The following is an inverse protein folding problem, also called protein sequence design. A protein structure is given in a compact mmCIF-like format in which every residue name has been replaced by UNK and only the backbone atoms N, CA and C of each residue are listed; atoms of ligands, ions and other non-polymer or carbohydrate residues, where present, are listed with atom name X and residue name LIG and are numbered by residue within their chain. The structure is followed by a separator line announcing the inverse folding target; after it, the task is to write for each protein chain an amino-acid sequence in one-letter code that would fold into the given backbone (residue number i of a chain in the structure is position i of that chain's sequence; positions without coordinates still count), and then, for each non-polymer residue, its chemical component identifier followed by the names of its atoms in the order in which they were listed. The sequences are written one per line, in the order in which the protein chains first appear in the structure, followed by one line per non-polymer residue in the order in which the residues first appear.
data_IF_397889895099
#
_entry.id   IF_397889895099
#
_cell.length_a   1.000
_cell.length_b   1.000
_cell.length_c   1.000
_cell.angle_alpha   90.00
_cell.angle_beta   90.00
_cell.angle_gamma   90.00
#
_symmetry.space_group_name_H-M   'P 1'
#
loop_
_entity.id
_entity.type
_entity.pdbx_description
1 polymer ?
#
# COMPACT_ATOMS: atom_id res chain seq x y z
N UNK A 1 71.24 34.82 38.70
CA UNK A 1 70.65 32.83 38.71
C UNK A 1 69.50 33.09 37.71
N UNK A 2 69.21 32.92 37.14
CA UNK A 2 68.06 32.85 36.02
C UNK A 2 68.03 31.45 35.91
N UNK A 3 66.64 30.69 36.35
CA UNK A 3 65.84 29.27 36.60
C UNK A 3 65.25 30.05 35.22
N UNK A 4 65.94 28.81 34.42
CA UNK A 4 64.77 28.32 32.90
C UNK A 4 64.32 27.11 33.24
N UNK A 5 62.85 26.96 32.98
CA UNK A 5 61.91 25.95 33.09
C UNK A 5 61.50 26.04 31.63
N UNK A 6 62.14 24.50 31.49
CA UNK A 6 61.69 23.50 29.99
C UNK A 6 60.40 23.17 30.43
N UNK A 7 60.00 23.47 29.18
CA UNK A 7 58.66 22.98 29.44
C UNK A 7 58.58 21.94 27.87
N UNK A 8 58.36 20.45 29.03
CA UNK A 8 58.04 19.68 27.59
C UNK A 8 56.62 19.00 27.28
N UNK A 9 56.55 19.69 25.51
CA UNK A 9 54.95 19.67 25.39
C UNK A 9 55.55 17.60 25.03
N UNK A 10 54.05 16.88 25.26
CA UNK A 10 54.08 16.06 25.75
C UNK A 10 52.81 15.96 24.26
N UNK A 11 53.59 15.97 22.83
CA UNK A 11 52.23 15.61 21.58
C UNK A 11 51.64 14.20 21.68
N UNK A 12 50.76 14.18 22.11
CA UNK A 12 50.07 12.70 21.70
C UNK A 12 49.31 12.99 20.57
N UNK A 13 50.01 11.76 19.84
CA UNK A 13 50.17 11.94 18.04
C UNK A 13 48.62 10.74 18.61
N UNK A 14 47.60 11.36 18.54
CA UNK A 14 45.90 10.13 18.21
C UNK A 14 46.67 9.31 16.89
N UNK A 15 46.99 8.54 16.54
CA UNK A 15 46.95 8.08 15.56
C UNK A 15 45.42 7.29 15.26
N UNK A 16 44.67 8.37 14.52
CA UNK A 16 43.49 7.59 13.75
C UNK A 16 43.93 6.97 12.29
N UNK A 17 44.07 5.69 13.14
CA UNK A 17 43.96 4.36 12.11
C UNK A 17 42.48 4.90 11.32
N UNK A 18 42.97 5.05 10.13
CA UNK A 18 41.81 4.92 9.12
C UNK A 18 41.46 3.35 9.13
N UNK A 19 40.69 3.26 9.66
CA UNK A 19 39.61 1.73 9.45
C UNK A 19 39.35 2.08 7.79
N UNK A 20 39.51 1.14 7.12
CA UNK A 20 39.05 0.94 5.85
C UNK A 20 37.91 -0.21 6.23
N UNK A 21 37.05 0.66 6.63
CA UNK A 21 36.03 0.07 6.66
C UNK A 21 35.35 -0.30 5.82
N UNK A 22 35.31 -1.58 4.84
CA UNK A 22 34.08 -1.36 4.15
C UNK A 22 33.02 -0.71 4.72
N UNK A 23 32.62 -0.16 3.39
CA UNK A 23 30.69 0.54 3.74
C UNK A 23 30.54 -0.66 4.40
N UNK A 24 29.90 -0.90 5.81
CA UNK A 24 29.07 -2.46 6.26
C UNK A 24 27.40 -1.49 6.01
N UNK A 25 27.11 -2.17 5.05
CA UNK A 25 25.97 -2.01 4.50
C UNK A 25 24.87 -1.52 5.72
N UNK A 26 24.62 -0.64 5.95
CA UNK A 26 23.77 -0.02 7.03
C UNK A 26 21.78 -0.03 6.64
N UNK A 27 22.05 -0.62 5.96
CA UNK A 27 20.54 -1.32 5.44
C UNK A 27 20.58 -2.23 6.83
N UNK A 28 19.54 -2.35 7.27
CA UNK A 28 19.17 -3.38 8.80
C UNK A 28 19.59 -4.86 8.74
N UNK A 29 20.48 -5.22 8.81
CA UNK A 29 21.18 -6.42 8.75
C UNK A 29 19.99 -7.14 9.18
N UNK A 30 19.62 -7.64 8.25
CA UNK A 30 18.14 -9.07 8.49
C UNK A 30 16.95 -9.15 7.97
N UNK A 31 16.82 -8.36 6.77
CA UNK A 31 15.93 -8.62 6.00
C UNK A 31 16.14 -9.79 5.20
N UNK A 32 15.42 -10.74 5.01
CA UNK A 32 15.32 -11.80 4.58
C UNK A 32 15.59 -11.65 3.48
N UNK A 33 16.99 -12.57 2.42
CA UNK A 33 17.25 -12.32 1.26
C UNK A 33 15.75 -12.53 0.08
N UNK A 34 14.68 -13.61 0.28
CA UNK A 34 13.92 -14.07 -0.22
C UNK A 34 12.80 -13.03 0.13
N UNK A 35 12.61 -11.84 0.35
CA UNK A 35 11.99 -10.35 0.77
C UNK A 35 11.84 -9.40 -0.18
N UNK A 36 11.16 -9.75 -1.50
CA UNK A 36 11.23 -9.47 -2.32
C UNK A 36 10.27 -8.12 -2.99
N UNK A 37 10.42 -7.36 -4.17
CA UNK A 37 9.55 -6.35 -4.24
C UNK A 37 9.79 -5.44 -3.83
N UNK A 38 8.96 -4.03 -4.01
CA UNK A 38 8.88 -2.92 -3.97
C UNK A 38 7.78 -2.19 -3.29
N UNK A 39 7.63 -2.18 -2.18
CA UNK A 39 6.32 -1.20 -1.37
C UNK A 39 6.51 0.35 -2.03
N UNK A 40 5.66 0.84 -2.76
CA UNK A 40 4.92 2.07 -2.14
C UNK A 40 4.14 3.02 -1.60
N UNK A 41 4.17 3.58 -1.41
CA UNK A 41 3.19 4.39 -0.43
C UNK A 41 3.20 5.92 -0.45
N UNK A 42 1.78 6.11 0.28
CA UNK A 42 2.13 7.66 0.17
C UNK A 42 2.03 8.71 1.84
N UNK A 43 3.09 9.12 1.78
CA UNK A 43 3.36 10.31 2.98
C UNK A 43 3.17 11.60 2.84
N UNK A 44 2.08 12.25 3.22
CA UNK A 44 2.24 13.70 3.75
C UNK A 44 1.91 14.64 2.68
N UNK A 45 3.08 15.20 3.12
CA UNK A 45 3.13 16.33 1.60
C UNK A 45 4.39 15.68 0.46
N UNK A 46 5.38 14.85 0.82
CA UNK A 46 6.30 14.10 -0.03
C UNK A 46 5.52 13.62 -1.03
N UNK A 47 4.56 13.26 -1.48
CA UNK A 47 3.82 12.51 -2.30
C UNK A 47 3.69 11.04 -1.98
N UNK A 48 3.88 10.34 -3.39
CA UNK A 48 4.37 8.88 -2.99
C UNK A 48 5.62 8.54 -3.17
N UNK A 49 6.30 7.72 -2.08
CA UNK A 49 7.05 7.11 -1.81
C UNK A 49 7.48 5.73 -2.00
N UNK A 50 8.71 4.99 -2.29
CA UNK A 50 8.79 3.98 -2.47
C UNK A 50 10.11 3.79 -1.79
N UNK A 51 10.00 1.95 -1.43
CA UNK A 51 11.35 1.45 -0.78
C UNK A 51 11.23 0.05 -1.40
N UNK A 52 11.98 -0.23 -1.83
CA UNK A 52 12.88 -1.63 -2.88
C UNK A 52 13.36 -2.65 -1.71
N UNK A 53 12.64 -3.69 -1.70
CA UNK A 53 13.71 -4.87 -0.55
C UNK A 53 14.15 -5.62 -1.49
N UNK A 54 15.29 -6.72 -1.12
CA UNK A 54 15.78 -6.67 0.33
C UNK A 54 16.88 -5.37 0.73
N UNK A 55 17.18 -4.75 -0.59
CA UNK A 55 18.27 -3.88 -0.39
C UNK A 55 17.78 -2.50 0.52
N UNK A 56 16.33 -2.47 0.71
CA UNK A 56 16.06 -1.24 1.45
C UNK A 56 16.19 -0.02 0.80
N UNK A 57 16.33 0.51 0.20
CA UNK A 57 16.69 1.59 -1.11
C UNK A 57 15.06 2.12 -1.20
N UNK A 58 15.39 3.57 -0.74
CA UNK A 58 14.18 4.93 -0.45
C UNK A 58 14.29 5.25 -2.01
N UNK A 59 13.08 6.05 -1.72
CA UNK A 59 13.26 7.57 -2.39
C UNK A 59 11.78 8.17 -2.95
N UNK A 60 11.86 8.89 -3.33
CA UNK A 60 10.42 9.39 -4.25
C UNK A 60 9.85 8.79 -5.38
N UNK A 61 9.16 8.12 -5.66
CA UNK A 61 8.43 8.02 -6.87
C UNK A 61 7.52 8.77 -7.85
N UNK A 62 6.35 9.84 -7.11
CA UNK A 62 5.97 10.95 -8.08
C UNK A 62 5.82 11.52 -6.60
N UNK A 63 6.27 12.65 -6.98
CA UNK A 63 6.48 14.26 -6.35
C UNK A 63 4.94 14.83 -5.74
N UNK A 64 4.90 15.15 -4.78
CA UNK A 64 3.60 15.73 -4.01
C UNK A 64 3.00 16.64 -5.27
N UNK A 65 1.65 15.76 -5.99
CA UNK A 65 0.38 16.65 -6.35
C UNK A 65 -0.63 16.82 -5.95
N UNK A 66 -0.86 17.95 -5.77
CA UNK A 66 -2.64 17.95 -4.79
C UNK A 66 -4.09 17.61 -5.76
N UNK A 67 -3.89 17.34 -7.16
CA UNK A 67 -4.32 16.72 -8.03
C UNK A 67 -4.42 15.37 -8.18
N UNK A 68 -3.33 15.15 -7.96
CA UNK A 68 -3.18 13.03 -7.49
C UNK A 68 -4.33 12.49 -6.97
N UNK A 69 -5.45 12.09 -7.51
CA UNK A 69 -6.41 10.91 -6.72
C UNK A 69 -5.53 9.79 -6.49
N UNK A 70 -5.47 9.01 -7.02
CA UNK A 70 -4.50 7.59 -7.15
C UNK A 70 -3.46 7.29 -7.63
N UNK A 71 -2.59 6.51 -7.39
CA UNK A 71 -1.61 5.67 -8.28
C UNK A 71 -2.23 4.27 -8.25
N UNK A 72 -1.45 3.11 -9.12
CA UNK A 72 -1.44 2.03 -8.81
C UNK A 72 0.35 1.45 -10.07
N UNK A 73 0.65 0.43 -9.40
CA UNK A 73 1.68 -0.18 -10.43
C UNK A 73 0.64 -1.50 -10.42
N UNK A 74 1.38 -1.75 -12.16
CA UNK A 74 0.91 -3.17 -12.51
C UNK A 74 1.79 -3.96 -11.83
N UNK A 75 0.87 -5.25 -12.15
CA UNK A 75 1.25 -6.70 -11.15
C UNK A 75 2.71 -7.00 -11.70
N UNK A 76 2.97 -6.77 -13.16
CA UNK A 76 4.04 -7.31 -13.64
C UNK A 76 5.03 -6.06 -13.26
N UNK A 77 4.73 -4.97 -12.71
CA UNK A 77 6.03 -3.85 -12.66
C UNK A 77 6.49 -3.05 -13.70
N UNK A 78 5.55 -3.93 -14.85
CA UNK A 78 5.62 -2.29 -16.18
C UNK A 78 5.26 -1.31 -16.46
N UNK A 79 3.94 -1.01 -16.21
CA UNK A 79 2.84 0.07 -16.06
C UNK A 79 3.03 0.77 -14.36
N UNK A 80 2.82 1.91 -14.66
CA UNK A 80 1.93 3.09 -13.83
C UNK A 80 0.99 3.29 -14.30
N UNK A 81 -0.54 3.41 -13.71
CA UNK A 81 -1.27 4.04 -13.42
C UNK A 81 -1.65 5.58 -13.24
N UNK A 82 -1.92 6.42 -13.29
CA UNK A 82 -2.18 7.87 -12.17
C UNK A 82 -3.77 8.46 -13.06
N UNK A 83 -4.16 8.78 -11.74
CA UNK A 83 -5.31 9.42 -11.82
C UNK A 83 -5.33 10.59 -11.48
N UNK A 84 -5.86 11.71 -12.21
CA UNK A 84 -5.53 12.92 -11.58
C UNK A 84 -6.47 13.83 -11.74
N UNK A 85 -6.88 15.47 -11.18
CA UNK A 85 -7.85 15.52 -11.39
C UNK A 85 -7.80 17.07 -12.55
N UNK A 86 -8.21 16.71 -13.68
CA UNK A 86 -8.29 17.75 -14.74
C UNK A 86 -9.32 18.34 -14.82
N UNK A 87 -9.76 18.88 -13.81
CA UNK A 87 -11.92 19.34 -13.65
C UNK A 87 -11.48 21.06 -13.81
N UNK A 88 -12.42 21.84 -14.69
CA UNK A 88 -12.37 22.99 -14.66
C UNK A 88 -14.00 23.85 -14.32
N UNK A 89 -14.04 24.74 -13.95
CA UNK A 89 -15.24 25.48 -13.59
C UNK A 89 -16.60 24.70 -14.17
N UNK A 90 -17.48 24.19 -13.38
CA UNK A 90 -18.15 23.60 -13.84
C UNK A 90 -18.10 22.00 -15.11
N UNK A 91 -16.71 21.58 -15.24
CA UNK A 91 -16.32 20.52 -15.76
C UNK A 91 -15.78 19.70 -14.86
N UNK A 92 -16.02 18.44 -14.38
CA UNK A 92 -15.97 17.70 -13.62
C UNK A 92 -14.87 16.50 -14.10
N UNK A 93 -13.69 16.53 -14.35
CA UNK A 93 -12.91 15.34 -15.42
C UNK A 93 -11.78 15.00 -14.13
N UNK A 94 -11.44 13.76 -14.07
CA UNK A 94 -10.40 12.88 -14.09
C UNK A 94 -9.26 12.23 -14.98
N UNK A 95 -8.50 12.79 -15.44
CA UNK A 95 -7.35 12.12 -16.17
C UNK A 95 -6.93 10.92 -15.84
N UNK A 96 -6.68 9.90 -16.65
CA UNK A 96 -5.99 8.47 -16.20
C UNK A 96 -4.50 8.77 -17.48
N UNK A 97 -3.78 8.54 -16.67
CA UNK A 97 -2.76 8.34 -17.53
C UNK A 97 -1.62 6.69 -17.07
N UNK A 98 -1.61 5.92 -18.62
CA UNK A 98 -0.63 4.87 -18.03
C UNK A 98 0.67 5.23 -18.47
N UNK A 99 1.59 4.62 -17.51
CA UNK A 99 2.43 5.05 -18.34
C UNK A 99 3.91 4.02 -18.19
N UNK A 100 4.70 3.79 -18.79
CA UNK A 100 5.61 2.82 -18.80
C UNK A 100 6.74 3.09 -17.41
N UNK A 101 6.59 1.84 -16.63
CA UNK A 101 8.20 2.22 -15.68
C UNK A 101 9.09 2.34 -15.96
N UNK A 102 9.83 2.15 -17.03
CA UNK A 102 11.45 2.44 -16.97
C UNK A 102 11.52 2.75 -17.88
N UNK A 103 11.35 3.54 -18.42
CA UNK A 103 11.44 4.99 -18.92
C UNK A 103 10.20 5.96 -18.71
N UNK A 104 9.17 6.12 -18.74
CA UNK A 104 7.98 7.26 -18.17
C UNK A 104 7.42 7.35 -19.04
N UNK A 105 7.73 6.89 -20.76
CA UNK A 105 6.82 7.17 -21.50
C UNK A 105 5.22 6.89 -21.39
N UNK A 106 4.59 7.79 -21.88
CA UNK A 106 3.10 7.71 -22.17
C UNK A 106 2.41 6.62 -22.57
N UNK A 107 1.88 5.69 -22.40
CA UNK A 107 1.71 4.41 -23.04
C UNK A 107 0.29 4.84 -23.46
N UNK A 108 -1.18 5.22 -22.55
CA UNK A 108 -1.76 5.77 -23.05
C UNK A 108 -2.73 7.25 -21.74
N UNK A 109 -3.52 8.04 -22.60
CA UNK A 109 -4.11 8.84 -21.78
C UNK A 109 -5.55 9.42 -21.92
N UNK A 110 -6.39 9.70 -21.24
CA UNK A 110 -7.86 9.55 -21.20
C UNK A 110 -8.06 9.92 -19.86
N UNK A 111 -9.55 11.12 -20.68
CA UNK A 111 -10.47 11.98 -19.75
C UNK A 111 -11.52 11.05 -19.26
N UNK A 112 -11.83 10.67 -17.60
CA UNK A 112 -12.99 10.27 -17.77
C UNK A 112 -14.05 11.30 -17.07
N UNK A 113 -14.81 11.77 -17.17
CA UNK A 113 -16.38 12.17 -16.61
C UNK A 113 -17.19 10.88 -15.58
N UNK A 114 -17.16 10.75 -14.17
CA UNK A 114 -17.87 10.24 -13.61
C UNK A 114 -19.43 10.49 -13.72
N UNK A 115 -20.58 9.73 -13.16
CA UNK A 115 -21.94 10.04 -13.90
C UNK A 115 -21.75 10.79 -12.42
N UNK A 116 -21.60 11.13 -11.46
CA UNK A 116 -22.29 12.03 -10.59
C UNK A 116 -21.12 13.34 -10.51
N UNK A 117 -20.38 13.54 -11.77
CA UNK A 117 -19.98 14.74 -11.81
C UNK A 117 -19.16 14.65 -11.01
N UNK A 118 -17.98 13.61 -10.30
CA UNK A 118 -16.75 13.62 -9.30
C UNK A 118 -15.82 13.34 -9.95
N UNK A 119 -14.38 14.44 -9.10
CA UNK A 119 -13.50 14.68 -9.63
C UNK A 119 -12.44 13.69 -9.07
N UNK A 120 -12.88 12.99 -7.54
CA UNK A 120 -11.70 12.54 -6.80
C UNK A 120 -11.80 10.42 -7.15
N UNK A 121 -12.14 10.17 -8.32
CA UNK A 121 -12.19 9.07 -9.15
C UNK A 121 -10.39 7.93 -8.65
N UNK A 122 -10.63 7.00 -8.09
CA UNK A 122 -9.47 6.20 -8.41
C UNK A 122 -9.28 5.34 -9.01
N UNK A 123 -8.27 4.96 -9.42
CA UNK A 123 -7.99 3.77 -10.69
C UNK A 123 -6.98 2.73 -10.53
N UNK A 124 -7.08 1.13 -10.58
CA UNK A 124 -6.69 0.37 -10.32
C UNK A 124 -6.65 -0.79 -11.45
N UNK A 125 -5.39 -0.98 -11.75
CA UNK A 125 -5.44 -1.92 -13.22
C UNK A 125 -5.69 -3.17 -12.68
N UNK A 126 -5.86 -4.11 -13.82
CA UNK A 126 -6.38 -4.95 -13.93
C UNK A 126 -5.13 -5.96 -13.94
N UNK A 127 -5.45 -7.27 -13.74
CA UNK A 127 -3.74 -8.39 -13.42
C UNK A 127 -3.08 -8.30 -14.61
N UNK A 128 -4.30 -8.59 -15.93
CA UNK A 128 -3.42 -8.40 -17.11
C UNK A 128 -3.11 -6.93 -17.72
N UNK A 129 -3.49 -6.40 -17.25
CA UNK A 129 -3.21 -4.62 -17.60
C UNK A 129 -4.06 -4.46 -18.78
N UNK A 130 -5.49 -5.29 -18.91
CA UNK A 130 -5.94 -4.59 -20.05
C UNK A 130 -7.60 -3.97 -19.69
N UNK A 131 -7.75 -3.94 -18.13
CA UNK A 131 -9.04 -3.12 -17.78
C UNK A 131 -8.12 -2.18 -16.47
N UNK A 132 -9.14 -0.68 -16.46
CA UNK A 132 -9.14 -0.22 -15.26
C UNK A 132 -10.30 -0.19 -14.53
N UNK A 133 -10.34 -0.52 -12.83
CA UNK A 133 -11.04 -0.53 -12.26
C UNK A 133 -11.76 1.12 -11.73
N UNK A 134 -12.03 1.25 -12.14
CA UNK A 134 -12.68 2.79 -11.54
C UNK A 134 -13.42 3.03 -10.04
N UNK A 135 -12.86 3.37 -9.28
CA UNK A 135 -13.76 3.49 -7.56
C UNK A 135 -13.77 5.37 -7.23
N UNK A 136 -15.16 6.12 -6.67
CA UNK A 136 -14.88 7.23 -6.49
C UNK A 136 -15.68 6.96 -4.83
N UNK A 137 -15.35 8.36 -4.14
CA UNK A 137 -16.40 8.37 -2.74
C UNK A 137 -17.64 9.00 -3.10
N UNK A 138 -18.27 8.55 -4.44
CA UNK A 138 -19.42 8.99 -4.12
C UNK A 138 -20.75 8.06 -4.77
N UNK A 139 -21.48 7.99 -3.92
CA UNK A 139 -22.40 6.42 -3.82
C UNK A 139 -22.61 6.39 -5.28
N UNK A 140 -23.24 7.47 -5.83
CA UNK A 140 -23.59 7.48 -7.34
C UNK A 140 -22.73 7.46 -8.77
N UNK A 141 -21.30 7.53 -7.50
CA UNK A 141 -20.59 6.98 -8.93
C UNK A 141 -20.76 5.12 -9.47
N UNK A 142 -20.87 4.77 -8.46
CA UNK A 142 -20.71 3.05 -8.22
C UNK A 142 -19.31 2.80 -8.66
N UNK A 143 -19.31 1.53 -9.24
CA UNK A 143 -17.89 1.12 -9.71
C UNK A 143 -17.82 1.10 -11.60
N UNK A 144 -17.02 1.42 -12.22
CA UNK A 144 -16.85 1.34 -13.56
C UNK A 144 -15.93 0.60 -13.64
N UNK A 145 -15.72 -0.27 -14.95
CA UNK A 145 -14.39 -0.92 -15.55
C UNK A 145 -14.35 0.00 -16.94
N UNK A 146 -13.15 -0.05 -16.93
CA UNK A 146 -12.69 0.63 -18.24
C UNK A 146 -11.60 -0.28 -19.04
N UNK A 147 -11.46 -0.74 -20.70
CA UNK A 147 -10.03 -0.41 -21.03
C UNK A 147 -9.33 0.22 -21.01
N UNK A 148 -8.05 -0.12 -20.79
CA UNK A 148 -7.03 0.63 -20.80
C UNK A 148 -6.52 1.86 -21.67
N UNK A 149 -7.61 2.20 -22.20
CA UNK A 149 -8.10 3.51 -23.59
C UNK A 149 -8.98 4.29 -23.37
N UNK A 150 -9.49 3.83 -22.10
CA UNK A 150 -10.46 4.59 -21.84
C UNK A 150 -12.10 4.24 -22.34
N UNK A 151 -12.61 3.17 -22.92
CA UNK A 151 -13.48 2.37 -23.63
C UNK A 151 -14.37 1.76 -22.57
N UNK A 152 -15.34 2.28 -22.18
CA UNK A 152 -16.59 2.08 -20.81
C UNK A 152 -16.42 -0.04 -21.43
N UNK A 153 -16.70 -0.90 -20.35
CA UNK A 153 -16.56 -1.90 -20.28
C UNK A 153 -18.60 -2.34 -20.03
N UNK A 154 -18.10 -1.77 -18.55
CA UNK A 154 -19.84 -1.76 -17.26
C UNK A 154 -19.50 -0.79 -16.27
N UNK A 155 -20.23 -0.56 -15.44
CA UNK A 155 -20.77 0.02 -14.43
C UNK A 155 -21.53 -0.53 -13.85
N UNK A 156 -21.22 -1.21 -12.81
CA UNK A 156 -22.26 -1.46 -11.25
C UNK A 156 -22.69 -0.76 -10.60
N UNK A 157 -23.39 -0.28 -10.28
CA UNK A 157 -24.12 0.43 -9.67
C UNK A 157 -24.38 0.31 -7.66
N UNK A 158 -24.79 -1.23 -7.85
CA UNK A 158 -25.16 -1.35 -6.37
C UNK A 158 -24.60 -3.07 -6.87
N UNK A 159 -25.37 -4.01 -5.30
CA UNK A 159 -25.85 -5.30 -5.57
C UNK A 159 -27.17 -5.60 -4.98
N UNK A 160 -27.84 -6.19 -5.71
CA UNK A 160 -29.53 -6.82 -5.28
C UNK A 160 -30.15 -5.44 -5.17
N UNK A 161 -30.26 -4.63 -5.93
CA UNK A 161 -30.71 -3.48 -5.59
C UNK A 161 -30.33 -2.41 -4.79
N UNK A 162 -29.23 -2.98 -3.94
CA UNK A 162 -28.90 -1.85 -2.90
C UNK A 162 -27.38 -1.11 -3.27
N UNK A 163 -27.61 0.04 -3.55
CA UNK A 163 -26.44 0.93 -4.35
C UNK A 163 -24.76 0.70 -3.26
N UNK A 164 -24.03 1.05 -3.91
CA UNK A 164 -22.78 0.28 -3.13
C UNK A 164 -22.63 2.00 -2.17
N UNK A 165 -22.21 1.66 -1.35
CA UNK A 165 -21.16 2.86 -0.05
C UNK A 165 -19.69 3.27 -0.31
N UNK A 166 -19.66 4.41 -0.39
CA UNK A 166 -18.42 5.20 -0.52
C UNK A 166 -17.34 4.69 0.62
N UNK A 167 -17.68 3.68 1.34
CA UNK A 167 -16.87 2.86 2.41
C UNK A 167 -17.06 1.41 1.82
N UNK A 168 -17.42 0.96 0.27
CA UNK A 168 -17.20 -0.40 -0.10
C UNK A 168 -16.09 -0.24 -0.86
N UNK A 169 -15.15 -1.61 -0.99
CA UNK A 169 -14.21 -1.80 -1.31
C UNK A 169 -14.02 -2.45 -2.57
N UNK A 170 -13.44 -2.18 -3.71
CA UNK A 170 -13.59 -3.04 -4.50
C UNK A 170 -11.96 -2.85 -5.50
N UNK A 171 -11.53 -4.56 -5.72
CA UNK A 171 -10.07 -4.99 -5.52
C UNK A 171 -10.70 -5.98 -7.10
N UNK A 172 -9.22 -6.36 -8.14
CA UNK A 172 -8.76 -7.46 -8.60
C UNK A 172 -8.56 -8.84 -8.14
N UNK A 173 -9.42 -9.56 -8.75
CA UNK A 173 -8.77 -11.00 -8.20
C UNK A 173 -7.86 -11.59 -9.62
N UNK A 174 -7.03 -12.46 -9.65
CA UNK A 174 -7.04 -13.06 -11.07
C UNK A 174 -8.13 -13.47 -11.76
N UNK A 175 -7.79 -13.64 -13.14
CA UNK A 175 -8.51 -13.55 -14.03
C UNK A 175 -9.71 -12.49 -14.39
N UNK A 176 -9.50 -10.99 -14.36
CA UNK A 176 -10.15 -10.41 -14.02
C UNK A 176 -11.75 -10.11 -13.24
N UNK A 177 -11.72 -11.37 -12.44
CA UNK A 177 -12.76 -11.23 -11.37
C UNK A 177 -12.59 -9.77 -10.37
N UNK A 178 -13.74 -9.19 -10.19
CA UNK A 178 -13.41 -8.41 -8.55
C UNK A 178 -14.09 -9.10 -7.26
N UNK A 179 -13.56 -8.68 -6.63
CA UNK A 179 -13.48 -8.53 -5.12
C UNK A 179 -14.11 -7.84 -4.48
N UNK A 180 -15.32 -7.72 -3.99
CA UNK A 180 -16.27 -6.37 -3.62
C UNK A 180 -16.59 -6.66 -1.80
N UNK A 181 -16.30 -5.45 -0.87
CA UNK A 181 -17.10 -5.48 0.32
C UNK A 181 -18.72 -4.48 -0.32
N UNK A 182 -19.83 -5.10 0.58
CA UNK A 182 -20.72 -4.28 0.19
C UNK A 182 -22.02 -5.04 1.41
N UNK A 183 -21.95 -3.65 1.93
CA UNK A 183 -22.43 -3.52 3.89
C UNK A 183 -21.33 -4.59 4.61
N UNK A 184 -22.02 -5.89 4.97
CA UNK A 184 -21.20 -6.88 5.83
C UNK A 184 -20.55 -7.66 5.05
N UNK A 185 -20.61 -8.08 4.34
CA UNK A 185 -20.79 -9.26 2.97
C UNK A 185 -19.04 -8.69 1.89
N UNK A 186 -18.50 -9.97 2.01
CA UNK A 186 -17.12 -9.99 0.92
C UNK A 186 -18.01 -10.85 -0.04
N UNK A 187 -17.79 -10.26 -1.60
CA UNK A 187 -18.46 -10.84 -2.77
C UNK A 187 -17.27 -11.01 -3.91
N UNK A 188 -17.34 -12.37 -4.16
CA UNK A 188 -16.52 -11.95 -5.44
C UNK A 188 -17.76 -12.03 -6.84
N UNK A 189 -17.51 -11.25 -8.14
CA UNK A 189 -17.98 -10.61 -9.18
C UNK A 189 -16.82 -11.42 -10.16
N UNK A 190 -17.26 -12.27 -11.27
CA UNK A 190 -17.00 -12.86 -12.61
C UNK A 190 -16.93 -12.11 -13.41
N UNK A 191 -16.36 -12.03 -14.54
CA UNK A 191 -16.75 -11.60 -15.85
C UNK A 191 -18.12 -12.43 -16.44
N UNK A 192 -18.92 -11.61 -16.64
CA UNK A 192 -19.12 -10.21 -17.41
C UNK A 192 -19.50 -9.29 -15.95
N UNK A 193 -19.65 -9.60 -14.85
CA UNK A 193 -20.00 -8.85 -13.75
C UNK A 193 -20.81 -8.57 -13.44
N UNK A 194 -22.17 -9.49 -14.00
CA UNK A 194 -23.93 -9.32 -13.92
C UNK A 194 -24.32 -10.72 -12.81
N UNK A 195 -23.26 -10.35 -11.92
CA UNK A 195 -23.82 -11.92 -11.00
C UNK A 195 -22.46 -11.61 -10.04
N UNK A 196 -22.71 -12.05 -8.71
CA UNK A 196 -21.58 -12.14 -7.82
C UNK A 196 -22.19 -13.52 -6.63
N UNK A 197 -21.12 -14.10 -6.34
CA UNK A 197 -20.82 -15.31 -5.20
C UNK A 197 -20.60 -14.53 -3.44
N UNK A 198 -21.23 -14.98 -2.60
CA UNK A 198 -21.03 -14.65 -1.44
C UNK A 198 -19.58 -15.34 -1.20
N UNK A 199 -18.61 -14.78 -1.16
CA UNK A 199 -17.60 -14.60 -0.11
C UNK A 199 -17.58 -15.43 1.38
N UNK A 200 -18.11 -14.05 2.21
CA UNK A 200 -18.01 -14.17 3.78
C UNK A 200 -19.09 -13.38 4.06
N UNK A 201 -20.16 -13.80 5.07
CA UNK A 201 -20.45 -12.31 5.83
C UNK A 201 -19.51 -11.93 6.81
N UNK A 202 -19.26 -10.90 7.34
CA UNK A 202 -18.54 -10.09 8.33
C UNK A 202 -18.83 -9.41 9.21
N UNK A 203 -19.85 -10.59 10.44
CA UNK A 203 -20.51 -10.33 11.65
C UNK A 203 -19.73 -9.64 12.75
N UNK A 204 -18.78 -8.53 12.13
CA UNK A 204 -18.09 -7.91 13.25
C UNK A 204 -18.25 -6.18 13.28
N UNK A 205 -18.44 -5.38 14.16
CA UNK A 205 -18.84 -4.69 14.18
C UNK A 205 -17.69 -3.45 13.71
N UNK A 206 -16.38 -3.57 13.72
CA UNK A 206 -15.97 -2.65 13.32
C UNK A 206 -14.45 -3.62 12.32
N UNK A 207 -14.53 -3.76 11.11
CA UNK A 207 -14.26 -4.53 10.42
C UNK A 207 -13.85 -3.55 8.75
N UNK A 208 -12.69 -3.49 8.21
CA UNK A 208 -11.80 -3.02 6.85
C UNK A 208 -10.75 -3.36 6.42
N UNK A 209 -10.02 -2.73 5.64
CA UNK A 209 -8.51 -2.76 5.30
C UNK A 209 -8.41 -4.36 4.59
N UNK A 210 -9.51 -4.43 3.92
CA UNK A 210 -9.58 -5.87 3.47
C UNK A 210 -8.40 -5.62 1.96
N UNK A 211 -7.88 -6.80 2.05
CA UNK A 211 -6.59 -7.20 0.59
C UNK A 211 -7.09 -8.33 0.47
N UNK A 212 -6.23 -8.82 -1.00
CA UNK A 212 -5.77 -10.37 -1.63
C UNK A 212 -4.64 -10.42 -1.75
N UNK A 213 -4.11 -11.43 -1.69
CA UNK A 213 -2.98 -11.95 -2.32
C UNK A 213 -2.87 -12.07 -3.62
N UNK A 214 -1.05 -11.56 -4.44
CA UNK A 214 -1.48 -11.83 -5.66
C UNK A 214 -2.26 -13.39 -6.47
N UNK A 215 -1.81 -13.86 -6.09
CA UNK A 215 -2.26 -15.35 -6.31
C UNK A 215 -4.32 -15.30 -6.44
N UNK A 216 -4.79 -14.52 -5.69
CA UNK A 216 -6.25 -14.45 -4.97
C UNK A 216 -6.61 -15.41 -4.33
N UNK A 217 -5.73 -16.07 -3.91
CA UNK A 217 -6.27 -17.48 -2.76
C UNK A 217 -6.33 -17.35 -1.13
N UNK A 218 -6.12 -16.13 -1.10
CA UNK A 218 -5.98 -15.15 0.62
C UNK A 218 -6.28 -14.30 0.66
N UNK A 219 -6.93 -14.08 1.42
CA UNK A 219 -7.22 -12.49 2.07
C UNK A 219 -7.08 -11.75 3.80
N UNK A 220 -6.36 -10.58 3.57
CA UNK A 220 -6.26 -10.10 4.83
C UNK A 220 -7.43 -8.77 5.38
N UNK A 221 -7.57 -8.72 6.19
CA UNK A 221 -8.84 -8.28 6.56
C UNK A 221 -8.38 -7.36 8.03
N UNK A 222 -9.00 -6.17 8.45
CA UNK A 222 -8.85 -5.60 9.86
C UNK A 222 -10.24 -6.03 10.48
N UNK A 223 -10.15 -6.60 11.55
CA UNK A 223 -10.84 -6.86 12.71
C UNK A 223 -10.85 -6.01 13.78
N UNK A 224 -11.38 -5.72 14.06
CA UNK A 224 -11.62 -4.26 15.63
C UNK A 224 -9.95 -3.70 15.46
N UNK A 225 -9.44 -4.42 16.11
CA UNK A 225 -7.49 -3.52 16.42
C UNK A 225 -6.69 -4.48 15.64
N UNK A 226 -6.87 -5.38 15.16
CA UNK A 226 -5.67 -6.51 14.72
C UNK A 226 -6.18 -6.60 13.00
N UNK A 227 -4.90 -7.66 12.91
CA UNK A 227 -5.35 -7.99 10.90
C UNK A 227 -5.46 -9.59 11.07
N UNK A 228 -6.44 -10.17 10.32
CA UNK A 228 -6.65 -11.54 10.35
C UNK A 228 -6.61 -12.04 8.79
N UNK A 229 -6.39 -13.36 8.55
CA UNK A 229 -5.77 -13.43 7.24
C UNK A 229 -7.13 -14.87 7.14
N UNK A 230 -7.28 -15.05 5.67
CA UNK A 230 -8.13 -16.18 5.64
C UNK A 230 -8.37 -16.75 4.42
N UNK A 231 -8.59 -17.89 3.70
CA UNK A 231 -8.69 -18.38 2.94
C UNK A 231 -9.83 -17.32 2.09
N UNK A 232 -9.32 -17.59 0.39
CA UNK A 232 -10.55 -16.94 -0.54
C UNK A 232 -11.75 -17.56 -0.10
N UNK A 233 -11.73 -19.39 -0.20
CA UNK A 233 -13.28 -19.48 0.14
C UNK A 233 -13.67 -19.04 2.13
N UNK A 234 -13.17 -18.91 2.23
CA UNK A 234 -13.33 -18.20 3.77
C UNK A 234 -13.05 -19.26 5.05
N UNK A 235 -12.66 -20.22 4.42
CA UNK A 235 -11.88 -21.20 5.66
C UNK A 235 -10.37 -20.52 6.39
N UNK A 236 -10.38 -21.44 7.45
CA UNK A 236 -8.94 -21.12 8.30
C UNK A 236 -8.71 -19.55 8.57
N UNK A 237 -9.58 -18.88 9.15
CA UNK A 237 -9.75 -17.42 9.41
C UNK A 237 -8.91 -17.74 10.88
N UNK A 238 -7.60 -16.56 10.73
CA UNK A 238 -7.31 -16.74 11.92
C UNK A 238 -6.62 -15.08 12.65
N UNK A 239 -6.19 -14.73 13.27
CA UNK A 239 -5.85 -13.82 14.16
C UNK A 239 -4.28 -13.52 13.59
N UNK A 240 -3.24 -13.07 12.64
CA UNK A 240 -1.94 -12.99 12.51
C UNK A 240 -1.27 -11.67 13.37
N UNK A 241 -1.89 -10.85 13.90
CA UNK A 241 -1.39 -9.94 14.53
C UNK A 241 -1.83 -9.70 15.90
N UNK A 242 -1.35 -9.40 17.04
CA UNK A 242 -1.60 -8.21 18.21
C UNK A 242 -0.50 -7.18 18.81
N UNK A 243 -1.40 -6.27 19.29
CA UNK A 243 -0.85 -4.94 20.41
C UNK A 243 -1.57 -4.53 20.85
N UNK A 244 -1.59 -3.62 21.67
CA UNK A 244 -1.98 -2.61 22.10
C UNK A 244 -2.48 -1.25 21.52
N UNK A 245 -2.63 -1.89 20.26
CA UNK A 245 -2.60 -0.26 19.24
C UNK A 245 -3.59 -0.70 18.31
N UNK A 246 -3.95 -0.02 17.43
CA UNK A 246 -5.05 -0.49 16.13
C UNK A 246 -3.69 -0.29 14.86
N UNK A 247 -3.94 -1.65 14.19
CA UNK A 247 -3.37 -2.12 13.15
C UNK A 247 -3.75 -1.65 11.70
N UNK A 248 -3.46 -1.77 10.66
CA UNK A 248 -4.66 -1.33 9.72
C UNK A 248 -3.37 -1.71 8.17
N UNK A 249 -4.11 -1.97 7.03
CA UNK A 249 -3.37 -1.43 5.68
C UNK A 249 -2.89 -2.51 5.73
N UNK A 250 -2.83 -3.84 5.82
CA UNK A 250 -2.43 -5.31 5.82
C UNK A 250 -2.25 -4.96 4.01
N UNK A 251 -1.09 -5.39 3.66
CA UNK A 251 -0.74 -5.70 2.02
C UNK A 251 0.43 -6.74 1.96
N UNK A 252 -0.31 -7.77 0.68
CA UNK A 252 0.70 -9.38 0.74
C UNK A 252 2.04 -8.80 -0.11
N UNK A 253 3.12 -9.36 0.62
CA UNK A 253 4.36 -9.27 -0.81
C UNK A 253 3.96 -9.82 -1.84
N UNK A 254 4.74 -9.68 -3.08
CA UNK A 254 4.31 -10.42 -4.48
C UNK A 254 4.47 -11.76 -4.64
N UNK A 255 5.05 -12.75 -4.06
CA UNK A 255 5.06 -14.04 -3.47
C UNK A 255 4.01 -14.57 -2.31
N UNK A 256 3.45 -13.51 -1.50
CA UNK A 256 2.57 -13.83 -0.53
C UNK A 256 3.12 -14.80 0.70
N UNK A 257 4.24 -14.51 0.69
CA UNK A 257 5.43 -15.24 2.10
C UNK A 257 5.55 -14.35 3.20
N UNK A 258 4.78 -13.01 2.56
CA UNK A 258 5.26 -11.52 3.64
C UNK A 258 3.77 -11.19 3.56
N UNK A 259 3.47 -10.26 4.73
CA UNK A 259 2.17 -9.17 4.95
C UNK A 259 3.49 -7.99 5.55
N UNK A 260 2.92 -7.00 4.85
CA UNK A 260 2.95 -5.45 5.28
C UNK A 260 1.79 -5.44 6.25
N UNK A 261 2.15 -4.36 7.35
CA UNK A 261 0.88 -4.00 8.13
C UNK A 261 1.09 -2.69 8.44
N UNK A 262 0.06 -2.11 8.70
CA UNK A 262 0.54 -0.59 9.45
C UNK A 262 0.14 -0.91 10.68
N UNK A 263 1.44 -0.60 11.51
CA UNK A 263 0.90 -0.56 12.54
C UNK A 263 0.89 0.83 13.32
N UNK A 264 0.33 0.96 15.07
CA UNK A 264 -0.11 2.24 15.69
C UNK A 264 -0.72 3.04 14.43
N UNK A 265 -2.01 2.53 14.43
CA UNK A 265 -2.60 3.64 13.32
C UNK A 265 -3.02 4.39 14.50
N UNK A 266 -2.74 5.80 14.44
CA UNK A 266 -2.95 6.95 14.57
C UNK A 266 -3.73 8.33 13.59
N UNK A 267 -4.54 8.65 14.32
CA UNK A 267 -5.06 10.32 13.58
C UNK A 267 -4.58 11.19 14.22
N UNK A 268 -4.06 12.57 13.51
CA UNK A 268 -3.70 14.10 13.28
C UNK A 268 -4.55 14.99 13.10
N UNK A 269 -4.26 16.01 13.56
CA UNK A 269 -5.29 17.45 13.01
C UNK A 269 -4.83 17.65 12.15
N UNK A 270 -3.52 17.55 11.78
CA UNK A 270 -2.88 18.20 10.51
C UNK A 270 -2.27 17.29 9.55
N UNK A 271 -2.25 16.07 9.98
CA UNK A 271 -1.62 14.99 8.56
C UNK A 271 -2.73 14.20 8.54
N UNK A 272 -3.94 13.87 9.54
CA UNK A 272 -4.98 13.32 8.97
C UNK A 272 -4.43 11.86 9.67
N UNK A 273 -4.83 10.52 8.82
CA UNK A 273 -4.40 9.36 9.39
C UNK A 273 -2.69 8.70 9.07
N UNK A 274 -2.26 7.99 10.47
CA UNK A 274 -0.65 7.45 9.87
C UNK A 274 -0.30 5.98 10.46
N UNK A 275 0.48 5.36 10.34
CA UNK A 275 1.01 4.27 10.84
C UNK A 275 2.97 3.91 10.31
N UNK A 276 2.97 2.79 11.27
CA UNK A 276 4.57 2.61 11.22
C UNK A 276 4.27 1.03 10.61
N UNK A 277 4.72 1.31 9.14
CA UNK A 277 5.30 -0.17 8.58
C UNK A 277 6.04 -1.16 9.49
N UNK A 278 5.23 -2.38 9.23
CA UNK A 278 6.36 -3.47 9.77
C UNK A 278 5.48 -4.37 8.78
N UNK A 279 6.67 -5.71 8.88
CA UNK A 279 6.79 -6.70 7.80
C UNK A 279 6.44 -7.82 8.49
N UNK A 280 5.44 -9.22 8.35
CA UNK A 280 5.55 -10.28 9.50
C UNK A 280 5.55 -11.09 7.91
N UNK A 281 5.93 -12.58 8.62
CA UNK A 281 5.92 -13.61 7.96
C UNK A 281 4.51 -14.10 7.46
N UNK A 282 3.84 -14.48 6.73
CA UNK A 282 2.58 -14.87 6.22
C UNK A 282 2.54 -16.41 6.17
N UNK A 283 3.08 -16.97 7.34
CA UNK A 283 3.22 -18.42 7.99
C UNK A 283 2.27 -18.88 9.09
N UNK A 284 0.77 -18.19 9.29
CA UNK A 284 -0.09 -18.26 9.95
C UNK A 284 -0.21 -18.44 11.82
N UNK A 285 1.27 -17.95 11.76
CA UNK A 285 1.61 -17.13 13.76
C UNK A 285 1.10 -15.90 13.62
N UNK A 286 1.05 -15.94 15.05
CA UNK A 286 0.48 -14.79 15.64
C UNK A 286 1.60 -13.48 15.90
N UNK A 287 1.95 -12.40 15.25
CA UNK A 287 3.35 -11.32 15.58
C UNK A 287 2.68 -10.39 16.46
N UNK A 288 3.35 -10.29 17.74
CA UNK A 288 2.99 -8.76 18.88
C UNK A 288 3.89 -7.90 17.87
N UNK A 289 3.04 -7.00 16.95
CA UNK A 289 3.74 -5.35 16.07
C UNK A 289 3.13 -4.25 17.18
N UNK A 290 3.56 -4.51 18.33
CA UNK A 290 3.51 -3.24 19.14
C UNK A 290 4.60 -2.01 19.05
N UNK A 291 3.84 -1.35 18.96
CA UNK A 291 5.07 0.02 18.58
C UNK A 291 6.18 0.45 19.85
N UNK A 292 5.60 -0.12 21.04
CA UNK A 292 6.29 0.48 22.59
C UNK A 292 6.55 -0.97 22.93
N UNK A 293 5.99 -1.93 22.93
CA UNK A 293 6.75 -3.29 23.34
C UNK A 293 7.77 -4.12 22.52
N UNK A 294 8.61 -5.11 22.98
CA UNK A 294 9.21 -5.85 21.76
C UNK A 294 8.48 -6.62 21.25
N UNK A 295 8.33 -6.61 20.15
CA UNK A 295 7.90 -7.19 18.83
C UNK A 295 8.03 -8.88 19.19
N UNK A 296 7.37 -9.66 18.38
CA UNK A 296 7.80 -11.16 18.23
C UNK A 296 8.95 -11.23 17.08
N UNK A 297 9.74 -12.52 17.12
CA UNK A 297 11.03 -12.61 16.31
C UNK A 297 10.54 -12.72 14.75
N UNK A 298 11.11 -12.27 14.02
CA UNK A 298 10.58 -12.07 12.52
C UNK A 298 9.61 -10.77 12.21
N UNK A 299 9.17 -9.88 13.15
CA UNK A 299 8.83 -8.93 12.78
C UNK A 299 10.19 -7.74 12.53
N UNK A 300 9.73 -7.81 11.19
CA UNK A 300 10.90 -6.61 10.64
C UNK A 300 10.00 -5.00 10.33
N UNK A 301 10.59 -4.29 11.18
CA UNK A 301 10.13 -2.66 10.54
C UNK A 301 10.65 -2.38 9.58
N UNK A 302 9.83 -1.41 8.33
CA UNK A 302 10.22 -1.02 7.13
C UNK A 302 11.26 0.23 7.84
N UNK A 303 12.80 0.07 6.91
CA UNK A 303 13.83 1.41 6.85
C UNK A 303 14.26 1.36 6.20
N UNK A 304 14.57 2.56 5.17
CA UNK A 304 15.05 2.94 4.30
C UNK A 304 16.90 2.79 4.90
N UNK A 305 17.91 2.39 3.76
CA UNK A 305 18.81 2.14 3.47
C UNK A 305 19.51 3.84 4.03
N UNK A 306 20.46 3.12 5.59
CA UNK A 306 21.17 4.48 5.90
C UNK A 306 19.74 5.59 6.81
N UNK A 307 19.39 5.50 7.00
CA UNK A 307 18.07 5.23 8.17
C UNK A 307 17.70 4.72 9.00
N UNK A 308 17.49 5.43 10.28
CA UNK A 308 17.37 4.48 11.98
C UNK A 308 15.95 4.79 12.40
N UNK A 309 14.81 5.20 11.71
CA UNK A 309 13.49 5.10 11.65
C UNK A 309 12.16 4.62 10.67
N UNK A 310 11.99 3.76 11.40
CA UNK A 310 10.50 3.49 10.58
C UNK A 310 9.92 4.29 9.96
N UNK A 311 9.42 3.44 8.82
CA UNK A 311 8.92 4.11 7.55
C UNK A 311 7.45 4.81 7.91
N UNK A 312 7.22 5.51 7.74
CA UNK A 312 5.42 5.84 8.11
C UNK A 312 4.84 6.13 6.83
N UNK A 313 3.70 5.66 6.80
CA UNK A 313 2.58 5.45 5.24
C UNK A 313 1.31 6.68 6.09
N UNK A 314 0.60 7.13 5.07
CA UNK A 314 -0.16 7.97 5.33
C UNK A 314 -1.19 7.92 4.34
N UNK A 315 -1.73 6.62 3.73
CA UNK A 315 -2.42 7.05 2.67
C UNK A 315 -2.44 5.41 2.39
N UNK A 316 -2.51 5.79 0.68
CA UNK A 316 -3.19 4.29 -0.28
C UNK A 316 -1.36 3.57 0.14
N UNK A 317 -1.21 2.46 -0.33
CA UNK A 317 -0.27 1.69 -0.58
C UNK A 317 -0.30 0.10 -1.30
N UNK A 318 0.45 0.10 -1.83
CA UNK A 318 1.04 -0.77 -2.95
C UNK A 318 2.34 -2.14 -2.53
N UNK A 319 2.63 -3.05 -2.58
CA UNK A 319 3.66 -4.09 -2.72
C UNK A 319 3.68 -4.73 -3.89
N UNK A 320 4.52 -4.63 -4.78
CA UNK A 320 4.58 -5.57 -5.97
C UNK A 320 5.88 -5.55 -6.60
#
# INVERSE_FOLDING_TARGET
MKNLFTILCIVLLVSCSSDNGSDIDTAPSGYPADLEGTIYYKWATDGILKVSLPSATGGSFIQDDTKLNSFDVSRDGKYRLTATNASTLGNYVVKFTLSNMNNGSIVKEFNYTSPAGNSYCKGQLSPDNSLILVTSNDEEDGITILKTDGEFVIRLEGLNNVPFSMHDLAMWLPGNELLLTHGNSIIRVPPPYNSGSLVKEMNYADWGDLTVNHQGTQLAVRIDNHVYTMGIDSNNMRQVTTSNFKESKPVYSPDSKYLMIGSNYRQSSVMGYSWDMKIIPNDGNTYNVDPVEANSPGVLPVIWKGQDRIVIGSGDVIWK
#
